data_IF_210165837000
#
_entry.id   IF_210165837000
#
_cell.length_a   1.000
_cell.length_b   1.000
_cell.length_c   1.000
_cell.angle_alpha   90.00
_cell.angle_beta   90.00
_cell.angle_gamma   90.00
#
_symmetry.space_group_name_H-M   'P 1'
#
loop_
_entity.id
_entity.type
_entity.pdbx_description
1 polymer ?
#
# COMPACT_ATOMS: atom_id res chain seq x y z
N UNK A 1 6.69 -17.09 6.95
CA UNK A 1 6.78 -17.99 5.45
C UNK A 1 7.10 -16.78 4.31
N UNK A 2 7.74 -16.99 3.13
CA UNK A 2 7.75 -16.43 2.12
C UNK A 2 7.18 -17.44 1.27
N UNK A 3 6.32 -16.95 0.17
CA UNK A 3 5.70 -17.76 -0.99
C UNK A 3 6.07 -16.98 -2.39
N UNK A 4 5.70 -17.98 -3.42
CA UNK A 4 5.57 -16.78 -4.57
C UNK A 4 4.53 -17.55 -5.16
N UNK A 5 4.07 -16.35 -5.92
CA UNK A 5 2.74 -17.17 -6.69
C UNK A 5 2.94 -17.60 -8.35
N UNK A 6 1.88 -19.11 -8.26
CA UNK A 6 2.27 -18.88 -10.08
C UNK A 6 0.87 -19.12 -10.77
N UNK A 7 1.28 -18.28 -11.93
CA UNK A 7 0.27 -18.49 -13.05
C UNK A 7 -0.74 -16.77 -12.94
N UNK A 8 -1.33 -16.78 -13.76
CA UNK A 8 -1.83 -15.26 -14.01
C UNK A 8 -0.78 -14.40 -13.80
N UNK A 9 -1.30 -12.93 -13.98
CA UNK A 9 -0.59 -11.89 -13.99
C UNK A 9 0.37 -11.47 -12.36
N UNK A 10 -0.12 -12.65 -12.05
CA UNK A 10 0.34 -12.60 -10.14
C UNK A 10 1.93 -13.79 -10.34
N UNK A 11 2.02 -13.79 -11.42
CA UNK A 11 3.29 -15.36 -11.20
C UNK A 11 4.71 -14.71 -11.23
N UNK A 12 4.86 -15.21 -10.37
CA UNK A 12 6.62 -14.96 -9.79
C UNK A 12 6.23 -14.05 -8.31
N UNK A 13 5.26 -13.57 -7.95
CA UNK A 13 5.42 -12.48 -7.34
C UNK A 13 5.55 -13.39 -5.37
N UNK A 14 6.41 -12.17 -5.08
CA UNK A 14 6.30 -12.65 -3.88
C UNK A 14 5.65 -12.17 -2.55
N UNK A 15 5.55 -13.03 -1.64
CA UNK A 15 4.02 -13.19 -0.48
C UNK A 15 5.05 -12.92 0.93
N UNK A 16 4.85 -11.82 1.56
CA UNK A 16 5.86 -13.05 3.35
C UNK A 16 4.51 -12.53 4.01
N UNK A 17 3.90 -14.05 4.42
CA UNK A 17 2.68 -14.48 5.79
C UNK A 17 3.39 -14.53 6.97
N UNK A 18 3.26 -13.93 7.59
CA UNK A 18 3.04 -13.34 9.12
C UNK A 18 1.90 -13.58 9.90
N UNK A 19 2.34 -14.40 10.88
CA UNK A 19 1.11 -14.54 12.23
C UNK A 19 1.72 -14.81 13.46
N UNK A 20 1.08 -13.84 14.67
CA UNK A 20 1.69 -13.34 15.84
C UNK A 20 1.32 -14.79 16.71
N UNK A 21 0.52 -15.60 16.50
CA UNK A 21 -0.02 -16.69 16.67
C UNK A 21 -1.10 -16.50 18.19
N UNK A 22 -1.75 -15.15 18.21
CA UNK A 22 -2.72 -14.92 18.76
C UNK A 22 -3.84 -14.02 18.06
N UNK A 23 -3.66 -14.99 16.60
CA UNK A 23 -4.74 -14.27 16.05
C UNK A 23 -4.93 -13.50 14.74
N UNK A 24 -3.39 -12.58 14.95
CA UNK A 24 -3.48 -11.64 14.00
C UNK A 24 -2.37 -12.21 12.65
N UNK A 25 -2.84 -11.70 10.60
CA UNK A 25 -2.11 -12.57 10.39
C UNK A 25 -1.98 -11.63 9.42
N UNK A 26 -1.26 -10.98 8.70
CA UNK A 26 -0.49 -9.85 7.69
C UNK A 26 -0.07 -10.51 6.16
N UNK A 27 -0.74 -10.67 5.23
CA UNK A 27 0.29 -10.53 3.86
C UNK A 27 0.63 -9.57 3.49
N UNK A 28 2.26 -9.35 2.96
CA UNK A 28 2.67 -8.34 2.66
C UNK A 28 3.52 -8.94 1.18
N UNK A 29 3.38 -7.92 -0.06
CA UNK A 29 3.85 -7.96 -1.17
C UNK A 29 5.19 -7.35 -1.17
N UNK A 30 6.51 -7.67 -1.00
CA UNK A 30 8.17 -7.03 -1.79
C UNK A 30 8.07 -6.90 -2.85
N UNK A 31 7.11 -7.06 -3.87
CA UNK A 31 6.72 -6.42 -4.98
C UNK A 31 6.33 -5.83 -5.42
N UNK A 32 5.40 -5.46 -4.37
CA UNK A 32 4.30 -4.26 -4.54
C UNK A 32 4.38 -3.35 -3.37
N UNK A 33 5.93 -2.51 -3.38
CA UNK A 33 6.36 -1.81 -1.91
C UNK A 33 6.30 -2.55 -0.88
N UNK A 34 6.18 -3.51 -0.45
CA UNK A 34 5.64 -3.70 0.59
C UNK A 34 4.06 -3.59 1.46
N UNK A 35 3.89 -3.35 0.48
CA UNK A 35 1.80 -3.41 0.49
C UNK A 35 1.44 -4.08 1.69
N UNK A 36 0.57 -3.98 2.42
CA UNK A 36 -0.30 -5.33 3.28
C UNK A 36 -1.19 -5.81 2.39
N UNK A 37 -1.24 -6.64 1.62
CA UNK A 37 -2.38 -6.97 0.64
C UNK A 37 -3.36 -8.08 1.37
N UNK A 38 -3.59 -8.16 2.58
CA UNK A 38 -4.26 -9.15 3.26
C UNK A 38 -4.01 -8.91 4.48
N UNK A 39 -5.24 -8.64 5.08
CA UNK A 39 -5.17 -8.81 7.09
C UNK A 39 -6.27 -9.45 7.20
N UNK A 40 -5.94 -10.44 8.34
CA UNK A 40 -7.09 -11.40 8.87
C UNK A 40 -6.88 -11.36 10.79
N UNK A 41 -8.11 -11.40 11.18
CA UNK A 41 -8.01 -11.34 12.79
C UNK A 41 -8.64 -12.90 12.95
N UNK A 42 -7.92 -13.91 13.70
CA UNK A 42 -9.27 -14.98 14.09
C UNK A 42 -9.51 -15.70 12.87
N UNK A 43 -8.81 -15.65 11.71
CA UNK A 43 -8.94 -16.29 10.23
C UNK A 43 -10.74 -15.64 9.71
N UNK A 44 -10.92 -14.23 10.37
CA UNK A 44 -11.95 -13.34 9.75
C UNK A 44 -11.15 -12.50 8.56
N UNK A 45 -11.79 -12.50 7.43
CA UNK A 45 -10.79 -11.07 6.95
C UNK A 45 -11.26 -9.84 7.11
N UNK A 46 -10.28 -8.58 7.12
CA UNK A 46 -10.38 -7.10 7.00
C UNK A 46 -10.15 -6.69 6.00
N UNK A 47 -9.96 -6.99 4.90
CA UNK A 47 -9.91 -6.55 3.57
C UNK A 47 -10.36 -6.76 2.61
N UNK A 48 -10.59 -5.71 1.81
CA UNK A 48 -10.98 -5.58 0.48
C UNK A 48 -9.90 -5.93 -0.32
N UNK A 49 -10.39 -7.12 -1.23
CA UNK A 49 -9.79 -7.22 -2.70
C UNK A 49 -10.24 -7.53 -3.58
N UNK A 50 -9.69 -6.70 -4.99
CA UNK A 50 -10.55 -6.40 -5.59
C UNK A 50 -10.77 -7.72 -6.87
N UNK A 51 -11.15 -7.12 -7.70
CA UNK A 51 -11.49 -8.26 -8.91
C UNK A 51 -10.43 -8.60 -9.38
N UNK A 52 -9.20 -7.34 -9.74
CA UNK A 52 -7.65 -7.44 -10.14
C UNK A 52 -7.00 -8.60 -9.69
N UNK A 53 -7.08 -8.92 -8.74
CA UNK A 53 -6.33 -10.05 -7.74
C UNK A 53 -4.65 -9.45 -8.01
N UNK A 54 -3.81 -10.49 -7.86
CA UNK A 54 -2.56 -9.63 -7.90
C UNK A 54 -1.95 -9.58 -8.91
N UNK A 55 -1.36 -8.40 -9.23
CA UNK A 55 -0.85 -8.16 -10.36
C UNK A 55 0.66 -7.63 -10.42
N UNK A 56 1.26 -8.45 -10.78
CA UNK A 56 3.01 -8.29 -10.72
C UNK A 56 3.17 -6.84 -11.35
N UNK A 57 4.35 -6.85 -11.17
CA UNK A 57 5.29 -4.93 -11.45
C UNK A 57 4.94 -4.56 -13.35
N UNK A 58 5.07 -6.18 -13.46
CA UNK A 58 5.27 -5.35 -15.17
C UNK A 58 4.70 -5.51 -16.31
N UNK A 59 3.10 -5.51 -15.00
CA UNK A 59 2.00 -5.77 -15.75
C UNK A 59 1.36 -3.89 -15.58
N UNK A 60 2.19 -3.12 -15.00
CA UNK A 60 1.59 -2.08 -14.22
C UNK A 60 1.80 -1.20 -15.53
N UNK A 61 0.75 -0.31 -16.02
CA UNK A 61 0.64 1.08 -16.98
C UNK A 61 0.35 2.26 -15.89
N UNK A 62 1.20 2.73 -16.69
CA UNK A 62 0.95 4.32 -15.41
C UNK A 62 0.55 5.34 -16.59
N UNK A 63 -0.75 4.70 -17.54
CA UNK A 63 -0.56 6.05 -18.14
C UNK A 63 -2.38 6.14 -18.18
N UNK A 64 -2.60 7.50 -17.25
CA UNK A 64 -3.54 8.24 -17.01
C UNK A 64 -4.36 7.35 -15.74
N UNK A 65 -5.38 6.87 -15.72
CA UNK A 65 -6.17 6.16 -14.73
C UNK A 65 -5.94 4.51 -15.34
N UNK A 66 -4.86 4.13 -16.10
CA UNK A 66 -4.64 2.93 -15.82
C UNK A 66 -4.36 1.93 -14.69
N UNK A 67 -3.71 2.30 -13.91
CA UNK A 67 -3.16 2.05 -12.31
C UNK A 67 -4.60 1.12 -11.81
N UNK A 68 -5.87 1.72 -12.54
CA UNK A 68 -6.95 0.62 -11.79
C UNK A 68 -6.88 -0.45 -12.31
N UNK A 69 -6.14 -0.86 -13.53
CA UNK A 69 -6.09 -2.74 -13.80
C UNK A 69 -5.19 -2.82 -13.33
N UNK A 70 -3.70 -2.80 -12.64
CA UNK A 70 -3.40 -3.17 -11.26
C UNK A 70 -3.21 -3.07 -9.78
N UNK A 71 -4.94 -2.20 -9.84
CA UNK A 71 -5.20 -1.87 -8.27
C UNK A 71 -5.41 -3.48 -7.61
N UNK A 72 -4.62 -4.29 -7.17
CA UNK A 72 -4.91 -5.24 -5.80
C UNK A 72 -6.03 -4.79 -4.80
N UNK A 73 -6.06 -3.39 -4.03
CA UNK A 73 -6.50 -2.94 -3.12
C UNK A 73 -5.56 -3.58 -1.58
N UNK A 74 -6.00 -4.59 -1.39
CA UNK A 74 -5.67 -5.04 0.07
C UNK A 74 -5.90 -4.17 0.83
N UNK A 75 -5.09 -4.75 2.27
CA UNK A 75 -5.18 -3.60 3.36
C UNK A 75 -5.01 -2.33 2.87
N UNK A 76 -3.58 -2.69 2.74
CA UNK A 76 -2.96 -1.40 2.37
C UNK A 76 -1.93 -1.50 0.87
N UNK A 77 -2.77 -0.05 0.05
CA UNK A 77 -2.28 0.30 -0.72
C UNK A 77 -1.39 1.71 -0.41
N UNK A 78 -0.42 1.78 -0.46
CA UNK A 78 0.88 2.89 -0.55
C UNK A 78 0.28 3.59 -2.17
N UNK A 79 0.21 5.00 -1.91
CA UNK A 79 -0.18 5.72 -3.06
C UNK A 79 1.10 6.79 -3.04
N UNK A 80 1.69 7.46 -3.94
CA UNK A 80 3.34 8.49 -3.81
C UNK A 80 3.71 7.95 -5.11
N UNK A 81 5.03 8.17 -4.86
CA UNK A 81 5.87 9.02 -3.89
C UNK A 81 5.72 10.21 -5.01
N UNK A 82 5.57 10.27 -5.88
CA UNK A 82 5.38 12.23 -6.73
C UNK A 82 4.45 12.57 -6.97
N UNK A 83 3.05 11.95 -6.47
CA UNK A 83 1.44 12.30 -6.36
C UNK A 83 0.61 11.28 -6.00
N UNK A 84 -0.32 12.32 -5.66
CA UNK A 84 -1.21 11.05 -5.21
C UNK A 84 -2.39 11.67 -5.75
N UNK A 85 -3.95 10.77 -5.85
CA UNK A 85 -4.94 11.47 -6.39
C UNK A 85 -5.22 11.02 -8.04
N UNK A 86 -6.19 12.20 -8.47
CA UNK A 86 -6.31 12.03 -9.91
C UNK A 86 -4.91 12.17 -11.05
N UNK A 87 -4.74 11.73 -12.17
CA UNK A 87 -3.75 11.64 -12.73
C UNK A 87 -3.93 13.67 -13.62
N UNK A 88 -2.55 13.70 -13.50
CA UNK A 88 -2.59 15.30 -14.08
C UNK A 88 -0.69 15.44 -14.43
N UNK A 89 -0.59 16.58 -15.04
CA UNK A 89 0.70 17.20 -15.51
C UNK A 89 0.99 18.55 -14.27
N UNK A 90 2.21 18.31 -13.88
CA UNK A 90 2.89 19.04 -13.38
C UNK A 90 3.86 19.21 -13.27
N UNK A 91 4.45 20.95 -14.26
CA UNK A 91 5.83 20.83 -14.39
C UNK A 91 6.35 20.51 -15.60
N UNK A 92 5.11 19.92 -16.04
CA UNK A 92 5.30 19.31 -17.84
C UNK A 92 5.44 17.69 -17.54
N UNK A 93 5.39 17.02 -16.34
CA UNK A 93 5.44 15.80 -16.37
C UNK A 93 4.09 15.12 -15.62
N UNK A 94 3.64 14.14 -16.80
CA UNK A 94 2.43 13.43 -16.77
C UNK A 94 2.83 12.61 -15.64
N UNK A 95 1.95 12.93 -14.45
CA UNK A 95 1.05 12.27 -13.37
C UNK A 95 0.25 11.39 -13.40
N UNK A 96 0.32 9.99 -12.85
CA UNK A 96 -0.68 9.06 -12.74
C UNK A 96 -1.25 8.83 -11.81
N UNK A 97 -2.32 8.44 -12.06
CA UNK A 97 -3.77 8.13 -11.06
C UNK A 97 -2.69 7.77 -9.89
N UNK A 98 -2.72 8.49 -8.45
CA UNK A 98 -2.14 7.94 -7.02
C UNK A 98 -0.39 7.59 -7.09
N UNK A 99 -0.11 7.95 -8.37
CA UNK A 99 1.74 7.52 -8.14
C UNK A 99 1.99 6.45 -8.69
N UNK A 100 3.13 5.74 -8.69
CA UNK A 100 3.81 4.66 -9.40
C UNK A 100 4.34 3.61 -8.29
N UNK A 101 4.06 4.45 -7.08
CA UNK A 101 5.10 3.61 -5.90
C UNK A 101 4.25 2.18 -5.53
N UNK A 102 3.29 1.97 -5.68
CA UNK A 102 2.24 0.34 -5.35
C UNK A 102 2.76 0.16 -6.10
N UNK A 103 3.16 0.08 -7.23
CA UNK A 103 3.44 -1.12 -8.41
C UNK A 103 5.25 -1.26 -8.64
N UNK A 104 5.84 -0.71 -7.75
CA UNK A 104 7.17 -0.35 -7.54
C UNK A 104 7.65 -1.86 -6.86
N UNK A 105 8.58 -2.95 -7.41
CA UNK A 105 8.79 -3.69 -6.15
C UNK A 105 10.41 -3.65 -5.29
N UNK A 106 10.21 -3.79 -4.36
CA UNK A 106 11.43 -3.55 -3.38
C UNK A 106 12.67 -3.44 -3.83
N UNK A 107 13.63 -2.61 -3.93
CA UNK A 107 14.76 -3.35 -3.94
C UNK A 107 15.60 -4.06 -3.26
N UNK A 108 15.29 -4.07 -1.71
CA UNK A 108 15.67 -5.32 -1.28
C UNK A 108 14.30 -5.17 -0.13
N UNK A 109 14.26 -6.95 0.47
CA UNK A 109 13.25 -7.11 1.00
C UNK A 109 13.95 -8.14 2.45
N UNK A 110 13.70 -7.81 3.43
CA UNK A 110 13.69 -9.27 4.66
C UNK A 110 12.41 -8.99 5.81
N UNK A 111 13.53 -10.20 6.70
CA UNK A 111 12.58 -10.11 7.95
C UNK A 111 13.29 -10.52 9.10
N UNK A 112 13.38 -10.01 10.19
CA UNK A 112 13.50 -10.87 11.46
C UNK A 112 12.69 -10.86 12.57
N UNK A 113 12.94 -11.74 13.76
CA UNK A 113 11.93 -11.85 14.89
C UNK A 113 12.69 -12.15 15.92
N UNK A 114 12.46 -11.53 17.09
CA UNK A 114 12.53 -12.01 18.14
C UNK A 114 11.59 -12.65 19.10
N UNK A 115 11.73 -12.60 20.71
CA UNK A 115 10.45 -13.19 21.60
C UNK A 115 8.99 -11.90 21.40
N UNK A 116 9.45 -11.02 21.12
CA UNK A 116 8.48 -10.08 21.07
C UNK A 116 7.75 -9.77 19.90
N UNK A 117 8.52 -9.66 18.93
CA UNK A 117 7.92 -9.06 17.66
C UNK A 117 8.62 -9.82 16.62
N UNK A 118 7.97 -9.62 15.20
CA UNK A 118 8.14 -9.92 13.74
C UNK A 118 8.18 -8.31 13.37
N UNK A 119 9.54 -8.02 12.42
CA UNK A 119 9.38 -6.92 11.94
C UNK A 119 10.19 -7.41 10.39
N UNK A 120 9.60 -6.75 9.38
CA UNK A 120 9.31 -6.74 7.91
C UNK A 120 9.99 -5.66 7.25
N UNK A 121 11.02 -5.95 6.74
CA UNK A 121 11.83 -4.48 6.15
C UNK A 121 11.53 -4.95 4.51
N UNK A 122 11.42 -3.19 4.26
CA UNK A 122 11.40 -3.26 2.53
C UNK A 122 11.93 -1.97 2.51
N UNK A 123 12.61 -1.51 1.38
CA UNK A 123 13.50 -0.44 0.66
C UNK A 123 12.76 -0.48 -1.05
N UNK A 124 11.87 0.59 -1.04
CA UNK A 124 11.56 0.71 -2.58
C UNK A 124 12.38 2.03 -3.50
N UNK A 125 12.39 2.35 -4.55
CA UNK A 125 12.85 3.09 -5.10
C UNK A 125 12.12 4.02 -6.18
N UNK A 126 12.12 4.65 -5.90
CA UNK A 126 11.33 5.54 -7.51
C UNK A 126 12.36 6.79 -7.88
N UNK A 127 13.14 6.05 -8.41
CA UNK A 127 14.05 7.06 -9.36
C UNK A 127 13.84 6.69 -10.39
N UNK A 128 14.17 8.07 -11.32
CA UNK A 128 14.50 8.54 -12.68
C UNK A 128 15.98 8.56 -12.99
N UNK A 129 16.70 8.63 -13.78
CA UNK A 129 18.12 8.44 -14.36
C UNK A 129 18.39 10.38 -14.14
N UNK A 130 17.82 11.34 -14.75
CA UNK A 130 17.79 12.21 -14.95
C UNK A 130 16.52 12.83 -14.23
N UNK A 131 15.84 12.36 -13.07
CA UNK A 131 14.37 13.17 -12.47
C UNK A 131 14.70 13.08 -10.93
N UNK A 132 13.68 12.86 -9.94
CA UNK A 132 13.60 12.27 -8.58
C UNK A 132 14.42 11.48 -8.39
N UNK A 133 15.10 11.07 -7.28
CA UNK A 133 15.53 10.06 -6.84
C UNK A 133 14.67 9.95 -5.28
N UNK A 134 13.67 9.21 -4.96
CA UNK A 134 13.13 9.01 -3.63
C UNK A 134 12.80 7.66 -3.41
N UNK A 135 13.41 7.52 -1.56
CA UNK A 135 13.51 5.82 -1.63
C UNK A 135 12.50 5.91 -0.54
N UNK A 136 11.62 4.68 -0.01
CA UNK A 136 10.65 5.12 0.79
C UNK A 136 11.89 3.26 1.59
N UNK A 137 11.74 3.66 2.88
CA UNK A 137 12.05 2.34 3.81
C UNK A 137 11.22 1.98 5.05
N UNK A 138 10.54 1.40 4.39
CA UNK A 138 9.64 0.58 5.65
C UNK A 138 9.98 -0.09 6.61
N UNK A 139 9.46 -0.38 7.98
CA UNK A 139 9.25 -1.71 8.47
C UNK A 139 7.95 -1.14 9.53
N UNK A 140 7.38 -2.79 9.09
CA UNK A 140 5.90 -3.33 9.50
C UNK A 140 6.64 -4.67 10.80
N UNK A 141 6.54 -3.79 12.12
CA UNK A 141 6.67 -4.30 13.54
C UNK A 141 5.17 -5.14 13.69
N UNK A 142 4.90 -5.93 14.02
CA UNK A 142 3.96 -7.00 13.96
C UNK A 142 4.26 -7.57 16.04
N UNK A 143 3.03 -7.23 16.82
CA UNK A 143 3.52 -7.56 18.05
C UNK A 143 2.86 -8.93 18.64
N UNK A 144 4.04 -9.76 18.68
CA UNK A 144 3.80 -11.07 19.18
C UNK A 144 3.03 -11.27 20.46
N UNK A 145 2.96 -9.94 21.36
CA UNK A 145 2.43 -10.02 22.84
C UNK A 145 0.80 -9.66 22.53
N UNK A 146 0.59 -8.59 21.87
CA UNK A 146 -0.60 -8.07 20.98
C UNK A 146 -1.17 -8.15 19.73
N UNK A 147 -2.03 -8.17 19.41
CA UNK A 147 -3.05 -7.92 18.25
C UNK A 147 -2.82 -7.07 17.73
N UNK A 148 -1.53 -5.98 17.53
CA UNK A 148 -0.94 -4.94 17.11
C UNK A 148 -0.38 -4.94 16.20
N UNK A 149 -0.20 -3.99 15.08
CA UNK A 149 1.39 -4.16 14.44
C UNK A 149 1.34 -2.43 13.87
N UNK A 150 2.29 -2.14 13.93
CA UNK A 150 3.16 -0.58 13.47
C UNK A 150 3.50 -0.62 11.61
N UNK A 151 3.22 0.50 11.33
CA UNK A 151 4.09 0.97 9.97
C UNK A 151 4.79 2.02 9.76
N UNK A 152 5.93 2.30 9.88
CA UNK A 152 7.38 3.21 10.36
C UNK A 152 7.79 3.35 8.59
N UNK A 153 7.75 4.63 8.10
CA UNK A 153 7.77 4.87 7.12
C UNK A 153 9.02 5.79 7.20
N UNK A 154 10.25 5.74 6.13
CA UNK A 154 11.30 6.22 6.33
C UNK A 154 11.26 6.89 4.67
N UNK A 155 10.89 8.15 4.41
CA UNK A 155 11.11 8.75 3.08
C UNK A 155 12.52 9.63 2.91
N UNK A 156 13.33 9.18 1.98
CA UNK A 156 14.93 9.90 1.61
C UNK A 156 14.82 10.28 0.43
N UNK A 157 15.19 11.76 -0.10
CA UNK A 157 15.25 12.25 -1.16
C UNK A 157 17.32 11.74 -1.45
N UNK A 158 17.62 11.28 -2.43
CA UNK A 158 18.67 11.04 -2.42
C UNK A 158 19.43 11.42 -3.73
N UNK A 159 18.79 12.57 -4.35
CA UNK A 159 18.69 12.94 -5.18
C UNK A 159 19.61 14.41 -5.00
N UNK A 160 20.09 15.53 -6.21
CA UNK A 160 20.80 16.50 -5.95
C UNK A 160 19.91 17.74 -5.93
N UNK A 161 18.56 17.85 -6.14
CA UNK A 161 17.40 18.66 -6.67
C UNK A 161 16.55 19.02 -5.25
N UNK A 162 15.49 19.57 -4.88
CA UNK A 162 14.77 19.34 -3.67
C UNK A 162 13.58 18.91 -5.03
N UNK A 163 12.39 18.00 -4.49
CA UNK A 163 11.39 17.18 -4.91
C UNK A 163 10.41 17.03 -4.36
N UNK A 164 8.88 17.57 -4.72
CA UNK A 164 7.93 17.43 -3.99
C UNK A 164 8.11 15.84 -3.76
N UNK A 165 7.00 15.61 -2.68
CA UNK A 165 6.94 14.40 -1.88
C UNK A 165 5.62 14.32 -1.42
N UNK A 166 4.89 13.30 -2.05
CA UNK A 166 3.27 13.36 -1.63
C UNK A 166 3.25 11.62 -1.37
N UNK A 167 2.43 11.13 0.10
CA UNK A 167 2.10 9.97 0.76
C UNK A 167 0.68 9.70 0.87
N UNK A 168 -0.40 8.69 0.56
CA UNK A 168 -1.70 8.31 0.94
C UNK A 168 -1.44 6.80 1.06
N UNK A 169 -1.69 6.63 2.38
CA UNK A 169 -2.12 5.33 2.69
C UNK A 169 -3.88 4.86 2.48
N UNK A 170 -3.72 4.08 1.33
CA UNK A 170 -4.51 4.27 0.55
C UNK A 170 -5.41 2.49 1.48
N UNK A 171 -5.99 2.83 2.59
CA UNK A 171 -6.62 1.72 3.40
C UNK A 171 -8.11 1.22 2.87
N UNK A 172 -8.27 -0.18 2.79
CA UNK A 172 -9.03 -0.48 2.01
C UNK A 172 -9.79 -1.83 3.10
N UNK A 173 -11.33 -1.59 3.75
CA UNK A 173 -11.58 -2.25 4.81
C UNK A 173 -12.02 -3.42 3.85
N UNK A 174 -12.73 -4.46 4.10
CA UNK A 174 -13.42 -5.62 3.08
C UNK A 174 -15.06 -5.94 4.20
N UNK A 175 -15.60 -7.31 3.34
CA UNK A 175 -16.47 -7.76 4.31
C UNK A 175 -15.54 -8.95 5.02
N UNK A 176 -15.82 -9.50 5.70
CA UNK A 176 -17.40 -9.09 7.00
C UNK A 176 -17.09 -7.96 7.95
N UNK A 177 -15.60 -6.96 7.90
CA UNK A 177 -15.20 -5.93 8.87
C UNK A 177 -16.43 -4.78 7.88
N UNK A 178 -16.30 -4.50 6.82
CA UNK A 178 -17.67 -3.36 6.51
C UNK A 178 -18.47 -4.72 5.71
N UNK A 179 -19.76 -4.22 6.37
CA UNK A 179 -21.42 -4.73 6.29
C UNK A 179 -22.32 -3.60 6.65
N UNK A 180 -23.66 -4.14 6.22
CA UNK A 180 -24.33 -2.85 6.34
C UNK A 180 -24.53 -2.34 7.75
N UNK A 181 -24.03 -3.09 8.94
CA UNK A 181 -24.23 -2.89 9.96
C UNK A 181 -23.33 -1.58 10.77
N UNK A 182 -21.97 -1.31 9.70
CA UNK A 182 -20.88 -0.91 10.05
C UNK A 182 -21.26 0.28 10.33
N UNK A 183 -20.56 0.81 11.21
CA UNK A 183 -20.53 2.26 11.79
C UNK A 183 -19.00 2.92 11.82
N UNK A 184 -18.90 3.91 10.71
CA UNK A 184 -17.61 4.85 10.54
C UNK A 184 -17.50 5.85 11.47
N UNK A 185 -16.72 6.05 12.61
CA UNK A 185 -16.75 7.23 13.64
C UNK A 185 -15.39 8.65 13.37
N UNK A 186 -15.51 9.16 12.96
CA UNK A 186 -14.28 10.34 12.88
C UNK A 186 -14.12 11.39 13.81
N UNK A 187 -13.60 11.79 13.91
CA UNK A 187 -13.92 12.80 15.51
C UNK A 187 -13.43 14.19 15.13
N UNK A 188 -14.18 14.97 14.11
CA UNK A 188 -13.72 15.88 13.21
C UNK A 188 -14.72 16.89 13.87
N UNK A 189 -13.73 18.10 14.23
CA UNK A 189 -14.18 19.44 14.38
C UNK A 189 -15.53 19.79 13.33
N UNK A 190 -15.11 20.01 11.58
CA UNK A 190 -15.46 20.21 11.05
C UNK A 190 -15.38 18.94 9.36
N UNK A 191 -16.60 19.03 8.01
CA UNK A 191 -16.29 18.03 7.26
C UNK A 191 -16.55 19.60 6.06
N UNK A 192 -16.30 18.92 5.49
CA UNK A 192 -16.46 19.83 3.94
C UNK A 192 -15.83 18.82 2.79
N UNK A 193 -16.87 19.13 2.20
CA UNK A 193 -17.14 18.37 0.27
C UNK A 193 -15.67 18.89 -0.03
N UNK A 194 -15.10 17.66 -0.65
CA UNK A 194 -14.27 18.16 -1.66
C UNK A 194 -14.60 18.29 -2.96
N UNK A 195 -15.43 18.09 -3.23
CA UNK A 195 -16.30 18.61 -4.57
C UNK A 195 -18.00 18.53 -4.81
N UNK A 196 -18.30 18.72 -5.62
CA UNK A 196 -19.64 18.52 -5.87
C UNK A 196 -20.77 17.35 -6.07
N UNK A 197 -20.04 16.29 -5.88
CA UNK A 197 -20.27 14.87 -6.13
C UNK A 197 -20.23 14.10 -4.80
N UNK A 198 -19.32 15.12 -3.73
CA UNK A 198 -19.12 14.28 -2.15
C UNK A 198 -19.68 15.44 -1.53
N UNK A 199 -20.53 16.01 -2.30
CA UNK A 199 -20.95 17.09 -1.39
C UNK A 199 -22.84 16.40 -1.35
N UNK A 200 -23.39 15.71 -2.32
CA UNK A 200 -24.73 14.87 -2.30
C UNK A 200 -24.69 14.16 -1.09
N UNK A 201 -23.56 13.24 -0.46
CA UNK A 201 -23.79 12.35 0.50
C UNK A 201 -23.58 13.08 1.70
N UNK A 202 -23.02 14.61 1.92
CA UNK A 202 -22.97 15.10 3.14
C UNK A 202 -24.21 15.56 3.72
N UNK A 203 -24.43 14.68 5.01
CA UNK A 203 -26.08 15.06 6.01
C UNK A 203 -25.64 15.91 6.82
#
# INVERSE_FOLDING_TARGET
>A
EEHRLVGGKGDGMRLYEATNGKGLELTLSPDRNGDITRLRYKGINMSYFSPCGYVAPAYYDKVGANWLQSFTAGFLTTCGLQAVGTPCIDDGEELPLHGSIANQPCAQSYWEEDDKEIRIHSVTKDEVIFGRKLVLKRTVTISKEENTFSIDDHIENTGSKTEPMEILYHMNMGYPLLDEDSEVTIPSVEVRARDDHAQEDIA
#
